data_IF_524038721171
#
_entry.id   IF_524038721171
#
_cell.length_a   1.000
_cell.length_b   1.000
_cell.length_c   1.000
_cell.angle_alpha   90.00
_cell.angle_beta   90.00
_cell.angle_gamma   90.00
#
_symmetry.space_group_name_H-M   'P 1'
#
loop_
_entity.id
_entity.type
_entity.pdbx_description
1 polymer ?
#
# COMPACT_ATOMS: atom_id res chain seq x y z
N UNK A 1 -8.83 25.35 -22.94
CA UNK A 1 -8.23 24.67 -21.69
C UNK A 1 -9.49 24.45 -20.78
N UNK A 2 -9.78 22.80 -20.47
CA UNK A 2 -11.06 22.90 -19.67
C UNK A 2 -10.76 22.16 -18.69
N UNK A 3 -10.20 22.59 -17.44
CA UNK A 3 -9.80 21.90 -16.34
C UNK A 3 -10.01 20.52 -16.23
N UNK A 4 -10.15 19.59 -16.71
CA UNK A 4 -10.54 18.17 -15.78
C UNK A 4 -10.61 18.12 -14.76
N UNK A 5 -11.95 18.90 -13.63
CA UNK A 5 -11.70 19.02 -11.97
C UNK A 5 -12.01 17.08 -11.68
N UNK A 6 -10.33 16.70 -11.42
CA UNK A 6 -10.92 15.19 -10.65
C UNK A 6 -11.38 15.07 -9.54
N UNK A 7 -12.45 15.71 -9.54
CA UNK A 7 -13.56 16.20 -8.25
C UNK A 7 -13.95 14.85 -7.72
N UNK A 8 -14.28 14.00 -8.31
CA UNK A 8 -14.66 12.62 -8.03
C UNK A 8 -13.31 11.90 -7.34
N UNK A 9 -13.28 11.74 -6.27
CA UNK A 9 -12.35 11.21 -5.31
C UNK A 9 -12.49 9.53 -6.33
N UNK A 10 -11.29 8.90 -6.23
CA UNK A 10 -10.95 7.70 -6.56
C UNK A 10 -11.79 6.70 -5.72
N UNK A 11 -12.24 5.83 -6.51
CA UNK A 11 -12.69 4.63 -5.33
C UNK A 11 -11.50 4.45 -4.01
N UNK A 12 -12.00 4.25 -3.22
CA UNK A 12 -11.41 3.66 -2.28
C UNK A 12 -10.61 2.48 -2.21
N UNK A 13 -9.61 2.09 -2.37
CA UNK A 13 -8.89 0.53 -2.62
C UNK A 13 -8.35 0.18 -4.55
N UNK A 14 -8.72 1.47 -5.10
CA UNK A 14 -8.67 0.92 -6.81
C UNK A 14 -7.27 0.42 -7.08
N UNK A 15 -6.00 0.12 -6.10
CA UNK A 15 -4.97 0.23 -6.85
C UNK A 15 -4.28 -1.29 -6.47
N UNK A 16 -4.66 -2.00 -5.27
CA UNK A 16 -4.36 -2.93 -4.54
C UNK A 16 -5.66 -3.74 -4.14
N UNK A 17 -5.64 -5.55 -4.58
CA UNK A 17 -7.26 -5.86 -3.64
C UNK A 17 -6.46 -6.29 -2.15
N UNK A 18 -7.14 -6.86 -1.76
CA UNK A 18 -7.27 -7.73 -0.31
C UNK A 18 -6.16 -8.88 -0.70
N UNK A 19 -6.30 -9.91 -1.83
CA UNK A 19 -4.93 -10.76 -2.08
C UNK A 19 -3.65 -10.11 -2.30
N UNK A 20 -3.32 -9.58 -2.79
CA UNK A 20 -2.66 -8.30 -2.94
C UNK A 20 -1.81 -7.51 -1.78
N UNK A 21 -2.44 -7.30 -0.95
CA UNK A 21 -2.36 -7.24 0.93
C UNK A 21 -1.60 -8.07 1.31
N UNK A 22 -2.05 -9.41 1.68
CA UNK A 22 -1.79 -10.19 2.09
C UNK A 22 -0.80 -10.66 1.42
N UNK A 23 -0.05 -11.17 0.19
CA UNK A 23 0.84 -11.43 -0.76
C UNK A 23 2.15 -9.58 0.06
N UNK A 24 1.58 -8.82 -0.12
CA UNK A 24 2.75 -8.35 0.98
C UNK A 24 2.84 -8.17 1.83
N UNK A 25 2.01 -8.18 2.86
CA UNK A 25 2.40 -8.63 4.21
C UNK A 25 3.44 -10.16 4.82
N UNK A 26 2.77 -11.03 4.07
CA UNK A 26 3.75 -12.14 3.94
C UNK A 26 4.77 -11.67 3.42
N UNK A 27 5.26 -10.64 2.16
CA UNK A 27 6.64 -10.37 1.79
C UNK A 27 7.59 -9.65 3.06
N UNK A 28 6.52 -8.83 3.41
CA UNK A 28 7.24 -8.23 4.13
C UNK A 28 7.70 -8.74 5.59
N UNK A 29 6.34 -9.36 6.13
CA UNK A 29 7.34 -10.22 7.54
C UNK A 29 8.20 -11.45 7.18
N UNK A 30 8.36 -12.05 5.85
CA UNK A 30 9.63 -13.12 5.61
C UNK A 30 10.83 -12.26 5.65
N UNK A 31 10.69 -10.57 5.04
CA UNK A 31 11.86 -9.95 5.03
C UNK A 31 12.07 -9.44 6.35
N UNK A 32 11.30 -8.91 7.57
CA UNK A 32 11.77 -8.44 8.89
C UNK A 32 12.52 -9.97 9.05
N UNK A 33 11.90 -11.39 9.04
CA UNK A 33 13.38 -12.57 9.61
C UNK A 33 14.66 -12.39 8.74
N UNK A 34 14.78 -12.01 8.01
CA UNK A 34 16.19 -11.82 7.14
C UNK A 34 17.04 -11.03 7.98
N UNK A 35 18.42 -11.48 8.11
CA UNK A 35 19.71 -10.59 8.28
C UNK A 35 19.86 -9.22 8.24
N UNK A 36 20.42 -8.25 8.83
CA UNK A 36 20.41 -7.10 8.72
C UNK A 36 21.29 -6.45 7.41
N UNK A 37 22.44 -7.84 6.53
CA UNK A 37 22.70 -7.51 5.24
C UNK A 37 22.10 -8.11 3.76
N UNK A 38 20.80 -8.81 4.57
CA UNK A 38 19.78 -9.53 3.78
C UNK A 38 18.65 -8.94 3.41
N UNK A 39 18.47 -7.72 4.65
CA UNK A 39 17.13 -7.18 4.78
C UNK A 39 16.87 -6.29 3.38
N UNK A 40 16.00 -6.45 2.96
CA UNK A 40 15.29 -5.90 1.47
C UNK A 40 14.73 -4.33 2.01
N UNK A 41 15.46 -3.51 0.91
CA UNK A 41 15.02 -2.47 1.30
C UNK A 41 13.36 -2.28 0.39
N UNK A 42 12.43 -1.21 0.91
CA UNK A 42 11.29 -0.79 0.37
C UNK A 42 10.98 -1.08 -1.46
N UNK A 43 12.07 -0.20 -1.70
CA UNK A 43 12.34 -0.61 -3.52
C UNK A 43 12.40 -1.58 -4.04
N UNK A 44 13.53 -2.41 -2.94
CA UNK A 44 13.65 -4.16 -3.75
C UNK A 44 12.20 -4.97 -3.30
N UNK A 45 11.97 -4.61 -2.32
CA UNK A 45 10.32 -5.43 -2.24
C UNK A 45 9.36 -4.94 -3.35
N UNK A 46 9.38 -3.49 -3.35
CA UNK A 46 8.32 -3.06 -4.73
C UNK A 46 8.47 -3.75 -5.96
N UNK A 47 10.10 -3.58 -6.41
CA UNK A 47 10.42 -4.56 -7.84
C UNK A 47 10.06 -5.96 -7.79
N UNK A 48 10.33 -6.49 -6.46
CA UNK A 48 9.77 -7.65 -6.46
C UNK A 48 8.19 -7.94 -6.49
N UNK A 49 7.12 -7.33 -5.59
CA UNK A 49 5.46 -7.29 -6.40
C UNK A 49 5.65 -6.56 -7.27
N UNK A 50 6.61 -6.42 -8.48
CA UNK A 50 6.20 -5.10 -9.77
C UNK A 50 4.98 -4.05 -9.15
N UNK A 51 5.13 -3.25 -8.26
CA UNK A 51 4.70 -2.08 -8.03
C UNK A 51 5.93 -1.06 -8.09
N UNK A 52 4.89 0.01 -7.67
CA UNK A 52 5.93 1.26 -8.07
C UNK A 52 6.33 1.44 -6.22
N UNK A 53 7.14 1.81 -6.25
CA UNK A 53 7.91 2.22 -4.67
C UNK A 53 6.59 3.21 -4.19
N UNK A 54 6.14 4.20 -4.41
CA UNK A 54 5.07 4.82 -4.27
C UNK A 54 3.85 4.00 -3.66
N UNK A 55 3.71 2.86 -4.73
CA UNK A 55 2.21 2.31 -4.37
C UNK A 55 2.88 1.59 -2.95
N UNK A 56 3.65 1.03 -2.90
CA UNK A 56 4.43 0.11 -1.06
C UNK A 56 4.13 0.97 -0.34
N UNK A 57 4.85 2.03 -0.70
CA UNK A 57 4.92 3.51 0.85
C UNK A 57 3.41 3.24 0.67
N UNK A 58 2.39 3.95 0.05
CA UNK A 58 1.12 4.33 0.57
C UNK A 58 0.40 3.23 1.24
N UNK A 59 0.64 1.91 0.99
CA UNK A 59 -0.25 -0.01 1.49
C UNK A 59 0.69 0.32 2.89
N UNK A 60 1.88 0.42 3.08
CA UNK A 60 2.62 0.01 4.16
C UNK A 60 1.87 1.80 5.06
N UNK A 61 2.13 2.97 4.61
CA UNK A 61 1.18 3.35 5.24
C UNK A 61 -0.23 3.46 5.90
N UNK A 62 -0.83 2.72 4.92
CA UNK A 62 -2.33 2.09 5.57
C UNK A 62 -2.13 1.36 6.21
N UNK A 63 -1.44 0.65 6.33
CA UNK A 63 -1.62 -0.13 7.40
C UNK A 63 -0.97 -0.27 8.98
N UNK A 64 -0.48 1.09 9.02
CA UNK A 64 -0.07 1.90 9.99
C UNK A 64 -0.66 2.92 10.61
N UNK A 65 -2.45 2.80 10.27
CA UNK A 65 -2.77 4.14 10.17
C UNK A 65 -4.70 3.53 10.50
N UNK A 66 -5.68 4.23 11.26
CA UNK A 66 -6.92 3.76 10.85
C UNK A 66 -7.65 4.17 10.04
N UNK A 67 -8.02 3.42 9.30
CA UNK A 67 -8.81 4.02 7.90
C UNK A 67 -9.67 4.66 8.26
N UNK A 68 -10.57 5.92 7.89
CA UNK A 68 -11.90 6.48 8.08
C UNK A 68 -12.41 6.92 6.61
N UNK A 69 -13.74 6.68 6.75
CA UNK A 69 -14.77 7.11 5.65
C UNK A 69 -14.69 8.95 5.96
N UNK A 70 -15.45 9.64 4.52
CA UNK A 70 -15.76 10.75 4.71
C UNK A 70 -16.42 11.60 6.29
N UNK A 71 -17.32 10.48 6.36
CA UNK A 71 -18.52 9.91 7.78
C UNK A 71 -17.51 9.90 9.23
N UNK A 72 -15.98 10.09 8.98
CA UNK A 72 -15.38 9.70 9.93
C UNK A 72 -15.66 7.89 10.66
N UNK A 73 -16.32 7.43 9.89
CA UNK A 73 -16.42 5.92 10.50
C UNK A 73 -15.21 5.19 10.00
N UNK A 74 -14.55 4.86 10.81
CA UNK A 74 -13.43 3.90 10.61
C UNK A 74 -13.88 2.43 10.10
N UNK A 75 -13.30 1.93 8.95
CA UNK A 75 -12.74 0.76 8.59
C UNK A 75 -11.75 -0.10 7.76
N UNK A 76 -11.88 -1.06 7.88
CA UNK A 76 -11.40 -2.14 7.56
C UNK A 76 -10.91 -2.45 6.28
N UNK A 77 -9.35 -2.08 5.33
CA UNK A 77 -9.26 -2.61 3.98
C UNK A 77 -9.24 -4.17 3.73
#
# INVERSE_FOLDING_TARGET
MSQLYCIRKRKSGQHLDLEDRKILEYLYNQNLKRSKKELLTQKALAKQLSWSEATLSRELKRGLVDQQASDLTTYKA
#
